data_IF_612949514033
#
_entry.id   IF_612949514033
#
_cell.length_a   1.000
_cell.length_b   1.000
_cell.length_c   1.000
_cell.angle_alpha   90.00
_cell.angle_beta   90.00
_cell.angle_gamma   90.00
#
_symmetry.space_group_name_H-M   'P 1'
#
loop_
_entity.id
_entity.type
_entity.pdbx_description
1 polymer ?
#
# COMPACT_ATOMS: atom_id res chain seq x y z
N UNK A 1 2.98 -8.03 -3.93
CA UNK A 1 2.52 -7.01 -4.37
C UNK A 1 3.07 -5.57 -3.70
N UNK A 2 2.84 -4.48 -4.18
CA UNK A 2 3.55 -3.45 -3.63
C UNK A 2 1.73 -2.64 -3.01
N UNK A 3 2.10 -2.70 -1.43
CA UNK A 3 1.51 -1.24 -0.62
C UNK A 3 1.67 -0.75 -0.11
N UNK A 4 1.47 0.44 0.31
CA UNK A 4 1.20 1.79 0.96
C UNK A 4 1.42 2.22 1.78
N UNK A 5 1.74 2.98 2.81
CA UNK A 5 1.60 3.83 4.05
C UNK A 5 1.78 4.66 4.14
N UNK A 6 0.88 6.02 4.55
CA UNK A 6 0.91 7.18 4.95
C UNK A 6 1.27 7.35 6.32
N UNK A 7 2.01 7.95 6.35
CA UNK A 7 2.41 8.26 7.90
C UNK A 7 3.08 10.07 7.96
N UNK A 8 3.11 10.67 9.13
CA UNK A 8 4.33 12.03 9.25
C UNK A 8 5.58 11.62 9.80
N UNK A 9 6.00 10.44 9.54
CA UNK A 9 7.03 9.97 9.68
C UNK A 9 7.69 8.81 8.73
N UNK A 10 9.01 8.62 8.35
CA UNK A 10 9.00 7.17 7.17
C UNK A 10 8.83 5.96 8.40
N UNK A 11 8.12 5.12 7.95
CA UNK A 11 7.93 3.49 8.29
C UNK A 11 9.24 2.55 8.12
N UNK A 12 10.39 2.74 9.00
CA UNK A 12 11.47 1.62 8.45
C UNK A 12 11.08 0.12 8.98
N UNK A 13 10.51 0.15 10.24
CA UNK A 13 10.26 -1.65 10.92
C UNK A 13 9.04 -1.18 11.36
N UNK A 14 7.67 -1.87 11.34
CA UNK A 14 6.43 -2.15 11.44
C UNK A 14 6.54 -2.51 13.11
N UNK A 15 5.77 -1.75 13.66
CA UNK A 15 5.52 -1.59 15.54
C UNK A 15 4.28 -1.35 15.68
N UNK A 16 3.71 -2.65 15.84
CA UNK A 16 2.35 -2.99 16.14
C UNK A 16 2.01 -2.23 17.69
N UNK A 17 3.12 -2.08 18.56
CA UNK A 17 2.62 -1.28 19.44
C UNK A 17 1.80 -0.16 19.67
N UNK A 18 2.70 0.79 18.75
CA UNK A 18 2.12 2.06 18.10
C UNK A 18 1.30 2.28 17.39
N UNK A 19 -0.11 1.01 17.16
CA UNK A 19 -0.90 1.25 16.39
C UNK A 19 -1.86 1.07 17.19
N UNK A 20 -2.81 1.96 16.83
CA UNK A 20 -3.93 2.80 17.71
C UNK A 20 -5.67 1.85 17.85
N UNK A 21 -6.09 1.75 18.67
CA UNK A 21 -7.23 1.16 18.48
C UNK A 21 -8.42 1.80 17.87
N UNK A 22 -9.52 1.15 18.01
CA UNK A 22 -10.53 1.64 17.44
C UNK A 22 -10.67 2.18 16.38
N UNK A 23 -10.08 1.64 15.04
CA UNK A 23 -9.84 1.59 13.51
C UNK A 23 -11.36 0.74 12.73
N UNK A 24 -11.05 0.94 11.55
CA UNK A 24 -12.32 -0.05 10.53
C UNK A 24 -11.61 -1.16 11.05
N UNK A 25 -10.86 -2.07 11.08
CA UNK A 25 -10.45 -3.15 10.95
C UNK A 25 -9.63 -3.38 12.57
N UNK A 26 -9.59 -2.78 13.85
CA UNK A 26 -9.38 -2.54 14.94
C UNK A 26 -8.01 -2.28 14.94
N UNK A 27 -6.50 -2.92 16.23
CA UNK A 27 -5.79 -2.11 16.08
C UNK A 27 -4.84 -2.69 15.03
N UNK A 28 -3.84 -2.21 14.00
CA UNK A 28 -3.36 -2.65 12.95
C UNK A 28 -2.39 -2.02 12.58
N UNK A 29 -1.31 -2.61 11.80
CA UNK A 29 -1.33 -1.59 10.57
C UNK A 29 -1.47 -1.57 9.35
N UNK A 30 -1.94 0.00 8.77
CA UNK A 30 -2.88 -0.27 7.55
C UNK A 30 -1.53 0.10 6.43
N UNK A 31 -2.25 -0.55 5.47
CA UNK A 31 -1.56 0.01 4.06
C UNK A 31 -2.47 -0.08 2.97
N UNK A 32 -2.40 0.76 1.81
CA UNK A 32 -3.93 0.87 0.55
C UNK A 32 -2.40 0.48 -0.30
N UNK A 33 -3.59 -0.38 -1.94
CA UNK A 33 -3.05 -0.66 -3.10
C UNK A 33 -2.69 0.79 -4.02
N UNK A 34 -3.50 1.75 -3.04
CA UNK A 34 -3.45 3.18 -4.03
C UNK A 34 -2.56 3.70 -3.48
N UNK A 35 -1.63 4.26 -4.36
CA UNK A 35 -0.50 5.10 -3.71
C UNK A 35 -1.18 6.55 -3.32
N UNK A 36 -1.88 7.14 -4.46
CA UNK A 36 -2.17 8.52 -4.44
C UNK A 36 -3.15 8.51 -3.16
N UNK A 37 -4.07 7.56 -2.75
CA UNK A 37 -4.87 7.58 -1.46
C UNK A 37 -3.69 7.82 0.01
N UNK A 38 -2.56 6.96 0.09
CA UNK A 38 -1.26 7.15 0.87
C UNK A 38 -0.44 8.22 1.01
N UNK A 39 -0.44 8.77 0.32
CA UNK A 39 0.32 10.40 -0.05
C UNK A 39 -0.70 11.33 0.36
N UNK A 40 -2.20 11.61 -0.13
CA UNK A 40 -3.50 11.92 0.95
C UNK A 40 -3.60 11.74 2.31
N UNK A 41 -2.99 10.42 2.82
CA UNK A 41 -3.29 10.30 4.21
C UNK A 41 -1.73 10.69 4.82
N UNK A 42 -0.57 10.70 4.26
CA UNK A 42 0.90 10.98 4.61
C UNK A 42 0.88 12.52 4.77
N UNK A 43 -0.07 13.38 3.62
CA UNK A 43 -0.39 14.76 3.97
C UNK A 43 -0.93 15.01 5.06
N UNK A 44 -2.17 14.85 5.06
CA UNK A 44 -2.83 14.66 6.15
C UNK A 44 -2.60 14.90 7.78
N UNK A 45 -1.85 13.70 7.85
CA UNK A 45 -0.78 13.36 9.46
C UNK A 45 0.30 14.26 9.34
N UNK A 46 0.89 14.50 8.16
CA UNK A 46 2.09 15.39 8.01
C UNK A 46 2.00 16.78 8.49
N UNK A 47 0.57 17.58 8.36
CA UNK A 47 -0.04 18.80 8.40
C UNK A 47 -0.36 18.54 9.89
N UNK A 48 -0.78 17.41 10.19
CA UNK A 48 -1.64 17.65 11.79
C UNK A 48 -0.19 17.52 12.97
N UNK A 49 0.98 16.69 12.12
CA UNK A 49 2.62 17.05 13.21
C UNK A 49 3.34 17.56 12.90
N UNK A 50 3.10 18.93 11.66
CA UNK A 50 3.89 19.77 11.58
C UNK A 50 5.43 19.31 10.57
N UNK A 51 4.96 18.19 9.94
CA UNK A 51 6.21 17.59 9.06
C UNK A 51 5.03 17.22 7.36
N UNK A 52 5.90 17.02 6.42
CA UNK A 52 5.38 17.37 4.86
C UNK A 52 5.13 15.64 5.04
N UNK A 53 4.96 15.04 5.51
CA UNK A 53 4.25 13.43 5.93
C UNK A 53 5.24 12.43 4.97
N UNK A 54 5.26 11.10 4.91
CA UNK A 54 5.87 10.15 3.99
C UNK A 54 4.80 9.44 3.85
N UNK A 55 5.44 8.66 2.38
CA UNK A 55 4.63 7.15 2.37
C UNK A 55 5.96 6.36 2.40
N UNK A 56 5.80 5.32 2.76
CA UNK A 56 6.46 4.48 3.03
C UNK A 56 6.14 2.31 1.87
N UNK A 57 6.75 2.16 1.36
CA UNK A 57 6.69 0.83 0.21
C UNK A 57 6.62 -0.16 1.15
N UNK A 58 5.91 -0.95 0.65
CA UNK A 58 6.37 -2.15 1.66
C UNK A 58 5.53 -3.41 0.45
N UNK A 59 6.48 -4.65 -0.19
CA UNK A 59 6.22 -5.39 -0.44
C UNK A 59 5.34 -6.82 0.09
N UNK A 60 3.82 -6.94 -0.44
CA UNK A 60 3.20 -8.01 0.38
C UNK A 60 2.93 -9.24 -0.57
N UNK A 61 3.21 -10.36 0.30
CA UNK A 61 2.96 -11.44 -0.52
C UNK A 61 1.53 -11.84 0.31
N UNK A 62 0.98 -11.58 -1.29
CA UNK A 62 -0.53 -11.91 -1.49
C UNK A 62 -0.98 -13.54 -1.23
N UNK A 63 -0.27 -14.49 -1.53
CA UNK A 63 0.10 -15.83 -1.14
C UNK A 63 -0.58 -16.05 0.50
N UNK A 64 -0.31 -14.97 1.23
CA UNK A 64 -0.72 -14.80 2.77
C UNK A 64 -2.25 -15.28 2.97
N UNK A 65 -3.06 -14.34 1.75
CA UNK A 65 -4.22 -14.58 1.74
C UNK A 65 -5.19 -15.99 1.44
N UNK A 66 -4.04 -16.90 0.92
CA UNK A 66 -4.56 -18.51 0.84
C UNK A 66 -4.03 -19.65 1.34
N UNK A 67 -2.67 -18.83 2.28
CA UNK A 67 -2.14 -19.79 3.59
C UNK A 67 -2.52 -20.02 4.77
N UNK A 68 -3.32 -21.14 4.83
CA UNK A 68 -4.26 -21.77 6.13
C UNK A 68 -3.50 -20.88 7.55
N UNK A 69 -1.90 -20.63 7.35
CA UNK A 69 -1.05 -19.69 8.52
C UNK A 69 -1.69 -18.89 8.89
N UNK A 70 -2.38 -18.55 7.69
CA UNK A 70 -3.08 -16.44 8.56
C UNK A 70 -4.56 -16.94 8.87
N UNK A 71 -5.25 -16.32 9.35
CA UNK A 71 -6.62 -16.51 9.54
C UNK A 71 -7.08 -14.70 8.85
N UNK A 72 -7.74 -15.24 7.79
CA UNK A 72 -7.76 -13.60 6.73
C UNK A 72 -9.29 -13.25 6.74
N UNK A 73 -9.42 -11.88 6.76
CA UNK A 73 -10.85 -11.71 6.30
C UNK A 73 -10.89 -10.70 5.14
N UNK A 74 -11.59 -11.18 3.89
CA UNK A 74 -11.44 -9.89 2.77
C UNK A 74 -13.54 -9.70 2.42
N UNK A 75 -13.33 -8.27 2.12
CA UNK A 75 -14.54 -7.59 1.92
C UNK A 75 -14.50 -7.17 0.25
N UNK A 76 -15.36 -8.00 -0.55
CA UNK A 76 -15.40 -7.42 -1.52
C UNK A 76 -16.18 -5.62 -2.11
N UNK A 77 -16.58 -4.72 -1.06
CA UNK A 77 -16.97 -4.23 -1.16
C UNK A 77 -17.88 -3.76 0.04
N UNK A 78 -18.69 -2.33 0.51
CA UNK A 78 -19.31 -2.12 1.11
C UNK A 78 -20.80 -2.73 1.45
N UNK A 79 -20.50 -3.85 2.15
CA UNK A 79 -21.24 -4.59 2.74
C UNK A 79 -21.92 -4.95 3.86
N UNK A 80 -23.34 -5.73 4.06
CA UNK A 80 -23.25 -5.54 5.31
C UNK A 80 -22.65 -6.32 6.85
N UNK A 81 -21.85 -7.01 5.86
CA UNK A 81 -20.87 -7.92 6.55
C UNK A 81 -19.94 -6.35 6.82
N UNK A 82 -19.88 -6.15 5.87
CA UNK A 82 -17.82 -5.06 6.47
C UNK A 82 -18.48 -3.90 7.42
N UNK A 83 -19.89 -3.44 7.23
CA UNK A 83 -20.55 -2.36 8.00
C UNK A 83 -20.23 -2.78 9.60
N UNK A 84 -20.76 -4.18 9.51
CA UNK A 84 -21.34 -4.79 11.17
C UNK A 84 -19.59 -5.13 11.90
N UNK A 85 -18.84 -5.54 10.77
CA UNK A 85 -17.52 -5.30 11.26
C UNK A 85 -16.77 -4.12 11.29
N UNK A 86 -16.95 -3.30 10.72
CA UNK A 86 -16.16 -1.81 10.80
C UNK A 86 -17.11 -1.27 12.24
N UNK A 87 -18.45 -0.85 12.53
CA UNK A 87 -18.92 -0.63 13.35
C UNK A 87 -18.32 -1.40 15.09
N UNK A 88 -18.44 -2.72 14.95
CA UNK A 88 -17.96 -3.68 16.10
C UNK A 88 -16.49 -3.03 16.59
N UNK A 89 -15.28 -2.71 15.29
CA UNK A 89 -13.97 -2.36 15.75
C UNK A 89 -14.16 -1.07 16.34
N UNK A 90 -14.95 -0.05 15.96
CA UNK A 90 -15.10 0.92 16.05
C UNK A 90 -15.87 1.79 17.44
N UNK A 91 -16.43 0.51 18.09
CA UNK A 91 -16.93 0.98 19.32
C UNK A 91 -16.30 1.13 20.39
N UNK A 92 -15.70 2.61 21.03
CA UNK A 92 -15.07 2.93 22.11
C UNK A 92 -15.25 1.98 23.27
N UNK A 93 -16.81 1.55 23.60
CA UNK A 93 -17.23 0.92 24.45
C UNK A 93 -16.62 -0.31 24.62
N UNK A 94 -15.83 -1.00 23.69
CA UNK A 94 -14.87 -2.25 23.54
C UNK A 94 -13.45 -2.00 23.90
N UNK A 95 -12.91 -2.26 24.78
CA UNK A 95 -11.93 -2.30 25.34
C UNK A 95 -10.98 -3.36 24.68
N UNK A 96 -11.55 -4.37 24.20
CA UNK A 96 -10.43 -5.63 23.86
C UNK A 96 -10.89 -5.70 22.24
N UNK A 97 -9.44 -6.20 21.50
CA UNK A 97 -10.01 -6.46 19.76
C UNK A 97 -10.85 -7.38 20.04
N UNK A 98 -12.21 -7.39 18.93
CA UNK A 98 -13.70 -7.88 18.62
C UNK A 98 -13.31 -9.38 17.48
N UNK A 99 -12.18 -9.05 17.41
CA UNK A 99 -11.64 -10.95 16.30
C UNK A 99 -9.93 -10.93 16.57
N UNK A 100 -9.87 -12.06 15.77
CA UNK A 100 -8.63 -12.41 15.82
C UNK A 100 -8.25 -13.35 14.57
N UNK A 101 -8.41 -12.00 13.43
CA UNK A 101 -8.20 -12.14 12.03
C UNK A 101 -6.66 -11.55 12.15
N UNK A 102 -5.38 -12.65 11.56
CA UNK A 102 -4.07 -11.92 11.20
C UNK A 102 -4.36 -10.82 10.16
N UNK A 103 -4.98 -10.78 8.98
CA UNK A 103 -5.04 -9.77 7.58
C UNK A 103 -6.45 -9.74 7.34
N UNK A 104 -6.61 -8.27 7.29
CA UNK A 104 -8.32 -8.08 6.87
C UNK A 104 -7.90 -6.59 5.79
N UNK A 105 -8.78 -7.45 4.42
CA UNK A 105 -8.89 -6.51 3.18
C UNK A 105 -10.20 -5.75 3.20
N UNK A 106 -10.31 -4.59 2.76
CA UNK A 106 -11.48 -4.04 2.25
C UNK A 106 -11.28 -2.85 2.03
N UNK A 107 -12.83 -2.17 1.75
CA UNK A 107 -13.15 -0.84 1.30
C UNK A 107 -12.73 0.33 3.04
N UNK A 108 -11.98 1.48 2.96
CA UNK A 108 -11.91 2.51 4.07
C UNK A 108 -13.49 2.60 4.46
N UNK A 109 -13.46 3.40 5.73
CA UNK A 109 -14.47 3.81 6.23
C UNK A 109 -13.96 5.64 6.32
N UNK A 110 -14.18 6.38 5.17
CA UNK A 110 -13.42 7.56 4.65
C UNK A 110 -14.55 8.83 5.67
N UNK A 111 -14.14 9.82 5.76
CA UNK A 111 -14.10 10.65 6.77
C UNK A 111 -15.83 11.21 6.91
N UNK A 112 -16.22 10.90 5.38
CA UNK A 112 -18.09 10.47 5.54
C UNK A 112 -18.82 9.64 5.91
N UNK A 113 -18.11 8.16 5.59
CA UNK A 113 -18.61 6.58 6.04
C UNK A 113 -18.49 7.45 7.35
N UNK A 114 -17.61 7.35 7.84
CA UNK A 114 -17.22 7.61 9.61
C UNK A 114 -18.22 8.49 10.50
N UNK A 115 -18.51 9.63 9.73
CA UNK A 115 -19.44 10.59 10.44
C UNK A 115 -21.10 9.50 10.50
N UNK A 116 -21.34 8.70 9.89
CA UNK A 116 -22.19 8.10 9.49
C UNK A 116 -22.58 6.45 10.22
N UNK A 117 -21.13 6.22 10.47
CA UNK A 117 -20.85 4.87 11.65
C UNK A 117 -21.14 5.67 13.01
N UNK A 118 -20.55 6.75 13.29
CA UNK A 118 -20.67 7.35 14.50
C UNK A 118 -22.28 7.60 15.04
N UNK A 119 -22.92 8.31 13.54
CA UNK A 119 -24.78 9.06 13.49
C UNK A 119 -25.64 7.42 13.77
N UNK A 120 -24.71 6.33 13.72
CA UNK A 120 -25.50 4.75 13.61
C UNK A 120 -25.10 4.44 14.95
N UNK A 121 -24.00 4.65 15.55
CA UNK A 121 -23.87 4.23 16.64
C UNK A 121 -24.11 5.07 18.14
N UNK A 122 -24.33 6.28 18.01
CA UNK A 122 -25.27 7.24 18.69
C UNK A 122 -27.08 6.92 18.14
N UNK A 123 -27.28 6.18 17.24
CA UNK A 123 -28.83 6.26 17.32
C UNK A 123 -29.59 6.86 16.37
N UNK A 124 -29.05 7.37 15.66
CA UNK A 124 -29.36 9.02 14.92
C UNK A 124 -29.98 8.37 13.58
N UNK A 125 -29.40 7.84 13.18
CA UNK A 125 -29.82 6.66 12.22
C UNK A 125 -29.85 5.26 12.03
N UNK A 126 -30.67 4.66 10.89
CA UNK A 126 -31.25 3.12 11.21
C UNK A 126 -29.98 2.45 10.40
N UNK A 127 -29.96 1.21 10.52
CA UNK A 127 -28.93 0.48 9.81
C UNK A 127 -28.81 0.54 8.21
N UNK A 128 -30.26 0.53 7.71
CA UNK A 128 -31.32 0.70 6.60
C UNK A 128 -31.08 1.65 5.84
N UNK A 129 -30.71 2.72 6.38
CA UNK A 129 -30.93 4.18 5.95
C UNK A 129 -29.42 4.24 5.32
N UNK A 130 -27.99 3.63 6.56
CA UNK A 130 -26.89 3.67 6.24
C UNK A 130 -26.25 2.56 5.04
N UNK A 131 -27.12 1.67 5.17
CA UNK A 131 -26.63 0.89 4.09
C UNK A 131 -27.41 1.21 2.49
N UNK A 132 -28.24 2.33 2.93
CA UNK A 132 -28.72 2.84 1.21
C UNK A 132 -27.88 3.50 0.57
N UNK A 133 -27.13 4.26 1.52
CA UNK A 133 -26.18 5.63 1.33
C UNK A 133 -24.71 4.97 1.02
N UNK A 134 -24.51 3.50 1.10
CA UNK A 134 -23.23 2.92 1.06
C UNK A 134 -22.70 3.17 -0.41
N UNK A 135 -24.26 2.96 -1.29
CA UNK A 135 -24.88 1.98 -2.31
C UNK A 135 -23.85 3.56 -3.31
N UNK A 136 -23.19 5.14 -2.95
CA UNK A 136 -23.04 6.09 -3.31
C UNK A 136 -21.62 6.04 -3.58
N UNK A 137 -20.87 5.67 -2.43
CA UNK A 137 -18.94 6.01 -2.19
C UNK A 137 -18.65 5.05 -3.42
N UNK A 138 -17.60 5.72 -3.78
CA UNK A 138 -16.42 4.91 -4.33
C UNK A 138 -15.60 4.20 -3.84
N UNK A 139 -15.22 3.19 -4.98
CA UNK A 139 -14.11 1.76 -3.82
C UNK A 139 -12.54 2.65 -3.64
N UNK A 140 -12.78 2.64 -2.25
CA UNK A 140 -11.34 3.07 -1.65
C UNK A 140 -10.92 1.30 -0.58
N UNK A 141 -9.96 1.61 -0.65
CA UNK A 141 -8.67 0.25 -0.09
C UNK A 141 -7.91 0.40 0.77
N UNK A 142 -8.28 -0.80 1.69
CA UNK A 142 -7.31 -0.90 2.72
C UNK A 142 -6.89 -2.04 3.22
N UNK A 143 -5.82 -2.71 3.50
CA UNK A 143 -5.17 -3.81 4.34
C UNK A 143 -4.93 -3.63 6.06
N UNK A 144 -5.07 -4.06 6.46
CA UNK A 144 -5.24 -4.02 7.97
C UNK A 144 -3.72 -5.63 8.30
N UNK A 145 -2.71 -5.20 8.86
CA UNK A 145 -1.79 -6.25 9.48
C UNK A 145 -2.34 -6.25 10.89
N UNK A 146 -3.05 -7.24 11.56
CA UNK A 146 -3.18 -6.78 12.63
C UNK A 146 -2.77 -7.77 13.85
N UNK A 147 -1.96 -9.13 13.50
CA UNK A 147 -1.15 -9.52 14.19
C UNK A 147 0.72 -9.17 13.82
N UNK A 148 1.36 -9.91 14.82
CA UNK A 148 3.12 -10.02 14.52
C UNK A 148 3.23 -10.96 13.52
N UNK A 149 2.34 -12.09 13.61
CA UNK A 149 2.81 -12.89 13.20
C UNK A 149 2.84 -12.45 11.51
N UNK A 150 1.35 -11.57 11.15
CA UNK A 150 0.97 -11.13 9.68
C UNK A 150 2.08 -10.42 9.31
N UNK A 151 2.68 -9.60 9.87
CA UNK A 151 4.22 -9.15 8.97
C UNK A 151 5.01 -9.98 8.94
N UNK A 152 5.09 -11.02 9.22
CA UNK A 152 6.11 -11.86 8.18
C UNK A 152 5.67 -12.12 6.63
N UNK A 153 4.15 -11.53 6.58
CA UNK A 153 3.92 -11.82 4.65
C UNK A 153 4.18 -10.21 3.93
N UNK A 154 4.81 -9.51 5.02
CA UNK A 154 5.00 -8.19 4.50
C UNK A 154 6.80 -7.56 4.77
N UNK A 155 7.15 -6.90 4.14
CA UNK A 155 8.62 -6.50 4.02
C UNK A 155 8.55 -5.06 3.75
N UNK A 156 9.60 -4.27 3.84
CA UNK A 156 9.43 -2.83 3.40
C UNK A 156 10.52 -3.01 2.67
N UNK A 157 9.77 -2.31 1.52
CA UNK A 157 10.93 -2.02 -0.12
C UNK A 157 11.90 -1.14 0.34
N UNK A 158 13.37 -1.82 0.07
CA UNK A 158 14.63 -0.97 0.05
C UNK A 158 14.21 0.46 -0.35
N UNK A 159 15.00 1.28 -0.52
CA UNK A 159 14.98 2.38 -1.53
C UNK A 159 15.67 2.02 -2.51
N UNK A 160 16.41 1.34 -2.38
CA UNK A 160 17.80 0.80 -3.91
C UNK A 160 16.11 0.34 -4.66
N UNK A 161 15.83 -0.98 -4.22
CA UNK A 161 14.80 -1.51 -4.95
C UNK A 161 13.49 -0.47 -5.67
N UNK A 162 13.02 0.57 -4.98
CA UNK A 162 12.22 1.14 -5.79
C UNK A 162 13.08 2.18 -6.63
N UNK A 163 14.00 2.56 -6.44
CA UNK A 163 14.58 3.65 -7.21
C UNK A 163 15.27 2.57 -8.55
N UNK A 164 15.70 1.61 -8.40
CA UNK A 164 16.15 0.29 -9.50
C UNK A 164 14.84 0.03 -10.31
N UNK A 165 13.13 0.01 -9.66
CA UNK A 165 11.97 0.00 -10.52
C UNK A 165 11.78 0.60 -11.14
N UNK A 166 12.05 2.15 -10.80
CA UNK A 166 11.66 3.81 -11.16
C UNK A 166 12.41 3.69 -12.32
N UNK A 167 13.82 3.71 -12.40
CA UNK A 167 14.95 3.67 -13.30
C UNK A 167 14.23 2.52 -14.70
N UNK A 168 13.93 1.28 -14.05
CA UNK A 168 14.22 0.38 -14.99
C UNK A 168 12.91 0.80 -16.08
N UNK A 169 11.58 1.19 -15.15
CA UNK A 169 10.08 1.64 -16.35
C UNK A 169 10.66 2.99 -17.53
N UNK A 170 11.12 4.00 -16.38
CA UNK A 170 11.50 5.00 -17.39
C UNK A 170 12.48 4.58 -18.73
N UNK A 171 13.31 3.80 -18.50
CA UNK A 171 14.62 3.07 -19.49
C UNK A 171 13.73 2.27 -20.52
N UNK A 172 12.93 1.08 -20.17
CA UNK A 172 11.87 0.69 -21.08
C UNK A 172 11.25 1.38 -22.14
N UNK A 173 10.19 2.53 -21.13
CA UNK A 173 9.44 3.55 -21.54
C UNK A 173 10.56 4.39 -23.18
N UNK A 174 11.79 4.60 -22.52
CA UNK A 174 12.48 5.58 -23.79
C UNK A 174 12.98 4.18 -24.65
N UNK A 175 13.24 3.05 -24.38
CA UNK A 175 13.66 2.20 -26.07
C UNK A 175 12.30 1.67 -26.27
N UNK A 176 11.72 1.94 -26.19
CA UNK A 176 10.21 2.08 -26.74
C UNK A 176 10.24 3.13 -27.71
N UNK A 177 9.95 4.07 -27.08
CA UNK A 177 9.88 5.58 -27.90
C UNK A 177 11.13 5.93 -28.92
N UNK A 178 12.34 5.89 -28.44
CA UNK A 178 13.53 6.29 -29.49
C UNK A 178 13.90 5.40 -30.41
N UNK A 179 14.26 4.32 -29.85
CA UNK A 179 14.11 3.25 -30.91
C UNK A 179 13.08 2.36 -31.73
N UNK A 180 12.17 2.73 -31.23
CA UNK A 180 10.54 2.31 -31.97
C UNK A 180 10.67 0.88 -31.84
N UNK A 181 10.89 0.05 -30.86
CA UNK A 181 11.02 -1.40 -29.90
C UNK A 181 9.32 -1.80 -29.67
N UNK A 182 9.31 -3.21 -29.80
CA UNK A 182 8.19 -3.13 -28.84
C UNK A 182 8.45 -3.61 -27.26
N UNK A 183 7.28 -2.82 -26.28
CA UNK A 183 7.49 -3.24 -25.09
C UNK A 183 8.51 -4.30 -24.38
N UNK A 184 7.89 -5.91 -25.06
CA UNK A 184 8.60 -7.22 -24.95
C UNK A 184 10.36 -6.92 -25.58
N UNK A 185 10.36 -6.35 -26.55
CA UNK A 185 11.41 -6.25 -27.18
C UNK A 185 12.65 -5.57 -25.98
N UNK A 186 12.08 -4.30 -25.54
CA UNK A 186 12.62 -3.37 -24.77
C UNK A 186 13.07 -3.81 -23.37
N UNK A 187 11.68 -5.02 -22.95
CA UNK A 187 12.21 -5.13 -21.45
C UNK A 187 13.43 -6.55 -21.71
N UNK A 188 13.27 -7.59 -22.48
CA UNK A 188 14.56 -8.15 -22.80
C UNK A 188 15.39 -7.66 -22.97
N UNK A 189 15.76 -6.43 -23.38
CA UNK A 189 16.85 -5.66 -23.89
C UNK A 189 17.80 -5.12 -22.63
N UNK A 190 16.72 -4.75 -22.35
CA UNK A 190 17.04 -4.21 -20.27
C UNK A 190 17.27 -5.22 -19.40
N UNK A 191 16.33 -6.16 -19.41
CA UNK A 191 16.79 -6.90 -18.42
C UNK A 191 18.01 -8.21 -18.38
N UNK A 192 18.32 -7.99 -19.35
CA UNK A 192 19.48 -9.22 -20.26
C UNK A 192 20.94 -8.25 -20.31
N UNK A 193 20.97 -6.82 -19.49
CA UNK A 193 22.46 -6.25 -19.79
C UNK A 193 22.80 -6.20 -18.92
N UNK A 194 24.44 -5.84 -18.69
CA UNK A 194 25.30 -5.65 -18.00
C UNK A 194 24.99 -4.69 -17.04
N UNK A 195 24.50 -3.78 -17.52
CA UNK A 195 23.59 -2.51 -16.67
C UNK A 195 22.35 -2.51 -15.66
N UNK A 196 21.87 -3.51 -16.53
CA UNK A 196 20.85 -4.13 -15.04
C UNK A 196 21.29 -4.68 -14.17
N UNK A 197 22.17 -5.67 -14.68
CA UNK A 197 23.06 -6.53 -13.52
C UNK A 197 23.51 -6.04 -12.51
N UNK A 198 24.18 -4.95 -13.23
CA UNK A 198 25.40 -3.72 -11.89
C UNK A 198 24.03 -3.06 -11.02
N UNK A 199 23.24 -2.55 -11.89
CA UNK A 199 22.02 -1.64 -11.46
C UNK A 199 21.44 -2.99 -9.66
N UNK A 200 21.33 -4.02 -10.40
CA UNK A 200 20.42 -4.49 -9.44
C UNK A 200 21.54 -4.67 -7.84
N UNK A 201 22.75 -4.67 -8.26
CA UNK A 201 23.78 -5.08 -7.28
C UNK A 201 24.01 -3.87 -6.43
N UNK A 202 23.13 -3.71 -5.39
CA UNK A 202 23.47 -2.41 -4.37
C UNK A 202 24.60 -2.33 -3.89
N UNK A 203 25.58 -2.71 -3.61
CA UNK A 203 27.43 -2.65 -3.84
C UNK A 203 27.98 -1.88 -4.82
N UNK A 204 27.28 -1.22 -5.66
CA UNK A 204 27.31 -1.05 -7.16
C UNK A 204 26.72 0.81 -6.75
N UNK A 205 25.71 0.65 -5.93
CA UNK A 205 25.43 2.18 -5.62
C UNK A 205 24.65 2.81 -7.28
N UNK A 206 24.55 2.08 -8.48
CA UNK A 206 24.22 2.64 -9.51
C UNK A 206 22.88 3.13 -9.71
N UNK A 207 21.83 2.80 -8.74
CA UNK A 207 20.65 3.05 -8.37
C UNK A 207 20.65 4.83 -7.78
N UNK A 208 21.77 5.45 -7.54
CA UNK A 208 21.98 6.46 -7.06
C UNK A 208 22.13 7.70 -8.17
N UNK A 209 22.48 6.61 -9.67
CA UNK A 209 22.26 7.81 -10.42
C UNK A 209 20.81 8.14 -11.27
N UNK A 210 21.32 9.24 -11.79
CA UNK A 210 19.52 9.33 -12.71
C UNK A 210 19.59 8.48 -13.99
N UNK A 211 18.10 8.42 -14.18
CA UNK A 211 17.44 7.00 -15.16
C UNK A 211 18.49 7.73 -16.23
N UNK A 212 18.48 8.52 -16.74
CA UNK A 212 19.16 8.96 -18.15
C UNK A 212 20.61 8.88 -18.47
N UNK A 213 21.28 8.75 -17.23
CA UNK A 213 22.78 8.48 -17.02
C UNK A 213 23.10 6.81 -17.29
N UNK A 214 21.83 5.97 -16.68
CA UNK A 214 21.96 4.62 -16.44
C UNK A 214 21.28 4.36 -18.15
N UNK A 215 20.40 5.00 -18.44
CA UNK A 215 19.76 4.57 -20.18
C UNK A 215 21.03 4.91 -21.01
N UNK A 216 21.80 5.72 -20.99
CA UNK A 216 23.45 6.19 -21.77
C UNK A 216 24.30 5.09 -21.84
N UNK A 217 24.49 4.27 -20.57
CA UNK A 217 25.46 3.24 -20.18
C UNK A 217 24.77 2.00 -20.70
N UNK A 218 23.26 1.43 -20.87
CA UNK A 218 22.49 0.74 -22.12
C UNK A 218 23.03 1.01 -23.10
N UNK A 219 22.68 2.20 -23.60
CA UNK A 219 22.70 2.41 -25.13
C UNK A 219 24.04 2.46 -25.18
N UNK A 220 25.10 2.46 -24.98
CA UNK A 220 26.84 2.16 -25.12
C UNK A 220 26.60 0.38 -25.44
N UNK A 221 26.59 0.07 -24.23
CA UNK A 221 26.54 -0.91 -24.32
C UNK A 221 25.95 -2.22 -25.38
N UNK A 222 24.41 -1.47 -25.60
CA UNK A 222 23.70 -2.10 -26.68
C UNK A 222 24.28 -1.95 -28.23
N UNK A 223 25.03 -0.66 -28.51
CA UNK A 223 25.38 -0.12 -29.54
C UNK A 223 24.14 0.56 -30.69
N UNK A 224 23.40 1.24 -29.23
CA UNK A 224 22.22 2.28 -29.69
C UNK A 224 22.42 3.54 -30.28
N UNK A 225 23.38 4.02 -30.29
CA UNK A 225 23.93 5.47 -30.23
C UNK A 225 23.88 5.89 -31.94
#
# INVERSE_FOLDING_TARGET
MIVYHGSYEEIVEIDLSKAVPNKDFGRGFYTTKNREQAETWARRRGEHHGTLGFVSDFDFNENAFFDNNYKTLRFSGYTEDWFDFVVSNRNRKIASSVHDYDIVEGPVADDDIFARVDDYLNGKISKKGFLADLAQFTDSHQICFCTVKSLHSIERVKQALYDIRKIGISIVDSLVSDHNLSETSSEDMYFTSDTYAKLSDEHTKLYEKSWQEIYELLKKERGLE
#
